data_IF_833367672711
#
_entry.id   IF_833367672711
#
_cell.length_a   1.000
_cell.length_b   1.000
_cell.length_c   1.000
_cell.angle_alpha   90.00
_cell.angle_beta   90.00
_cell.angle_gamma   90.00
#
_symmetry.space_group_name_H-M   'P 1'
#
loop_
_entity.id
_entity.type
_entity.pdbx_description
1 polymer ?
#
# COMPACT_ATOMS: atom_id res chain seq x y z
N UNK A 1 -1.16 -16.60 -78.40
CA UNK A 1 -0.14 -17.00 -77.45
C UNK A 1 0.50 -16.00 -76.30
N UNK A 2 0.19 -14.89 -75.79
CA UNK A 2 0.19 -14.16 -74.54
C UNK A 2 -0.27 -14.84 -73.43
N UNK A 3 -1.44 -15.84 -73.54
CA UNK A 3 -2.45 -15.75 -72.29
C UNK A 3 -1.89 -17.06 -71.47
N UNK A 4 -1.32 -18.00 -72.48
CA UNK A 4 -0.38 -19.09 -71.86
C UNK A 4 0.72 -18.88 -71.04
N UNK A 5 1.27 -17.98 -71.55
CA UNK A 5 2.74 -17.62 -70.97
C UNK A 5 2.47 -16.86 -69.43
N UNK A 6 1.23 -15.96 -69.23
CA UNK A 6 0.62 -15.52 -68.08
C UNK A 6 0.53 -16.48 -66.82
N UNK A 7 -0.57 -17.21 -67.28
CA UNK A 7 -0.76 -18.34 -66.50
C UNK A 7 0.56 -18.93 -66.00
N UNK A 8 1.57 -19.87 -66.63
CA UNK A 8 2.73 -20.37 -66.24
C UNK A 8 3.39 -19.52 -65.63
N UNK A 9 3.30 -18.02 -65.37
CA UNK A 9 4.20 -17.07 -64.75
C UNK A 9 3.46 -17.15 -62.93
N UNK A 10 2.01 -17.07 -63.32
CA UNK A 10 1.19 -17.06 -61.95
C UNK A 10 1.45 -18.06 -61.22
N UNK A 11 1.55 -19.19 -61.74
CA UNK A 11 1.71 -20.84 -61.19
C UNK A 11 2.82 -21.09 -60.64
N UNK A 12 3.78 -20.20 -60.86
CA UNK A 12 5.22 -20.05 -60.30
C UNK A 12 5.31 -19.14 -59.38
N UNK A 13 4.88 -18.12 -59.28
CA UNK A 13 4.38 -17.21 -58.22
C UNK A 13 4.18 -18.20 -56.83
N UNK A 14 2.63 -18.75 -57.69
CA UNK A 14 1.78 -19.63 -56.18
C UNK A 14 2.75 -20.44 -55.52
N UNK A 15 3.39 -21.46 -56.31
CA UNK A 15 4.67 -22.25 -55.85
C UNK A 15 5.54 -21.72 -55.47
N UNK A 16 6.46 -20.89 -55.42
CA UNK A 16 7.33 -20.28 -54.67
C UNK A 16 6.70 -19.37 -53.23
N UNK A 17 5.72 -18.69 -53.39
CA UNK A 17 4.93 -18.37 -51.97
C UNK A 17 4.37 -19.36 -51.13
N UNK A 18 4.25 -20.78 -51.90
CA UNK A 18 3.89 -21.84 -50.58
C UNK A 18 5.07 -22.68 -50.13
N UNK A 19 5.67 -22.68 -50.77
CA UNK A 19 7.30 -23.11 -50.37
C UNK A 19 7.64 -22.28 -49.47
N UNK A 20 7.97 -20.78 -49.58
CA UNK A 20 8.08 -19.89 -48.44
C UNK A 20 7.51 -20.16 -47.10
N UNK A 21 6.34 -20.05 -47.19
CA UNK A 21 5.86 -20.32 -46.01
C UNK A 21 6.06 -21.57 -45.52
N UNK A 22 6.40 -22.74 -46.29
CA UNK A 22 6.75 -24.71 -45.94
C UNK A 22 7.79 -24.35 -44.50
N UNK A 23 8.77 -23.64 -45.15
CA UNK A 23 10.39 -23.55 -44.42
C UNK A 23 10.37 -22.84 -42.88
N UNK A 24 9.33 -22.14 -42.71
CA UNK A 24 9.20 -21.75 -41.27
C UNK A 24 8.69 -22.06 -40.51
N UNK A 25 9.10 -23.70 -40.25
CA UNK A 25 9.63 -24.14 -38.75
C UNK A 25 10.40 -23.43 -38.47
N UNK A 26 10.34 -22.36 -37.58
CA UNK A 26 11.27 -21.81 -36.61
C UNK A 26 11.27 -22.95 -35.83
N UNK A 27 12.04 -23.76 -35.42
CA UNK A 27 11.91 -24.35 -34.10
C UNK A 27 11.84 -23.01 -32.94
N UNK A 28 10.04 -22.54 -33.04
CA UNK A 28 9.99 -21.99 -31.83
C UNK A 28 10.25 -23.53 -30.69
N UNK A 29 11.12 -23.32 -30.27
CA UNK A 29 11.41 -23.79 -28.70
C UNK A 29 9.90 -23.73 -27.92
N UNK A 30 9.50 -24.93 -27.44
CA UNK A 30 8.33 -25.24 -26.82
C UNK A 30 8.86 -24.48 -25.90
N UNK A 31 8.09 -23.24 -24.86
CA UNK A 31 8.49 -22.53 -23.98
C UNK A 31 8.29 -23.07 -22.65
N UNK A 32 7.33 -24.29 -22.58
CA UNK A 32 7.21 -25.68 -22.08
C UNK A 32 8.44 -26.39 -21.70
N UNK A 33 9.36 -26.86 -23.13
CA UNK A 33 10.34 -27.16 -22.62
C UNK A 33 11.87 -26.52 -22.14
N UNK A 34 11.66 -25.31 -22.58
CA UNK A 34 12.48 -24.77 -22.30
C UNK A 34 12.45 -24.13 -20.72
N UNK A 35 11.35 -24.09 -20.16
CA UNK A 35 10.69 -24.41 -19.05
C UNK A 35 11.33 -25.52 -18.03
N UNK A 36 11.08 -26.73 -18.41
CA UNK A 36 11.23 -27.74 -18.11
C UNK A 36 12.62 -28.46 -17.75
N UNK A 37 13.46 -27.60 -18.86
CA UNK A 37 15.23 -27.25 -18.84
C UNK A 37 16.05 -26.79 -18.26
N UNK A 38 15.21 -25.51 -17.82
CA UNK A 38 15.92 -24.81 -17.08
C UNK A 38 15.28 -25.64 -14.96
N UNK A 39 14.32 -26.31 -15.26
CA UNK A 39 14.24 -27.47 -14.06
C UNK A 39 15.09 -28.47 -13.76
N UNK A 40 16.33 -28.41 -14.54
CA UNK A 40 17.36 -29.61 -14.04
C UNK A 40 18.35 -28.39 -13.25
N UNK A 41 18.41 -27.72 -13.09
CA UNK A 41 19.00 -27.17 -11.57
C UNK A 41 18.53 -27.67 -10.36
N UNK A 42 18.94 -28.65 -9.99
CA UNK A 42 18.62 -29.26 -8.52
C UNK A 42 18.53 -27.41 -7.56
N UNK A 43 17.47 -27.29 -7.42
CA UNK A 43 16.93 -26.28 -6.55
C UNK A 43 17.22 -26.87 -5.24
N UNK A 44 18.46 -26.69 -4.45
CA UNK A 44 18.35 -27.05 -3.04
C UNK A 44 16.89 -27.05 -1.80
N UNK A 45 16.61 -28.06 -1.38
CA UNK A 45 15.50 -28.41 -0.89
C UNK A 45 15.97 -27.11 0.61
N UNK A 46 15.18 -26.11 1.34
CA UNK A 46 15.91 -25.66 2.58
C UNK A 46 14.59 -26.17 3.06
N UNK A 47 14.54 -26.43 4.88
CA UNK A 47 13.62 -26.80 6.22
C UNK A 47 13.90 -26.15 6.75
N UNK A 48 13.26 -25.46 6.93
CA UNK A 48 12.74 -23.95 8.24
C UNK A 48 12.05 -24.68 9.28
N UNK A 49 13.16 -24.74 10.55
CA UNK A 49 12.00 -24.72 11.95
C UNK A 49 11.79 -23.74 12.11
N UNK A 50 10.53 -23.61 12.70
CA UNK A 50 10.28 -22.32 13.89
C UNK A 50 9.37 -22.92 14.97
N UNK A 51 8.71 -21.89 15.68
CA UNK A 51 8.27 -22.32 17.12
C UNK A 51 7.05 -22.63 17.05
N UNK A 52 6.01 -22.21 15.81
CA UNK A 52 4.84 -22.29 15.47
C UNK A 52 4.48 -21.69 13.65
N UNK A 53 3.85 -22.71 12.88
CA UNK A 53 4.24 -22.20 11.90
C UNK A 53 2.12 -22.16 11.35
N UNK A 54 2.13 -21.12 11.87
CA UNK A 54 0.21 -20.78 10.98
C UNK A 54 0.31 -20.93 9.73
N UNK A 55 -0.16 -22.28 8.62
CA UNK A 55 -0.62 -22.93 7.69
C UNK A 55 -1.60 -22.64 6.73
N UNK A 56 -2.82 -21.60 7.62
CA UNK A 56 -4.38 -21.61 7.35
C UNK A 56 -4.95 -22.83 6.52
N UNK A 57 -4.51 -23.84 7.12
CA UNK A 57 -4.75 -25.12 6.78
C UNK A 57 -6.34 -26.17 7.80
N UNK A 58 -7.02 -25.88 7.31
CA UNK A 58 -8.12 -26.24 8.41
C UNK A 58 -7.63 -27.56 9.11
N UNK A 59 -7.29 -28.92 8.23
CA UNK A 59 -6.48 -29.62 8.73
C UNK A 59 -5.50 -29.76 9.77
N UNK A 60 -4.92 -28.73 9.38
CA UNK A 60 -3.13 -29.01 9.93
C UNK A 60 -2.90 -27.63 10.28
N UNK A 61 -3.89 -26.89 11.07
CA UNK A 61 -3.13 -25.38 11.13
C UNK A 61 -2.52 -24.79 11.39
N UNK A 62 -1.69 -25.88 12.33
CA UNK A 62 -0.25 -25.29 13.17
C UNK A 62 0.71 -26.46 13.15
N UNK A 63 1.90 -25.87 12.35
CA UNK A 63 3.12 -26.78 12.12
C UNK A 63 4.61 -26.27 13.05
N UNK A 64 5.42 -27.26 12.73
CA UNK A 64 6.88 -26.51 13.85
C UNK A 64 7.89 -26.72 12.65
N UNK A 65 7.56 -27.20 11.05
CA UNK A 65 8.53 -27.41 9.88
C UNK A 65 7.64 -26.94 8.79
N UNK A 66 8.60 -26.78 7.60
CA UNK A 66 7.87 -26.22 6.34
C UNK A 66 9.66 -26.55 5.61
N UNK A 67 9.10 -27.35 4.66
CA UNK A 67 10.27 -27.60 2.96
C UNK A 67 10.05 -27.00 2.28
N UNK A 68 10.90 -25.96 1.61
CA UNK A 68 10.95 -24.50 0.41
C UNK A 68 12.02 -25.75 -0.45
N UNK A 69 11.17 -25.91 -1.67
CA UNK A 69 12.21 -25.92 -3.23
C UNK A 69 11.99 -24.34 -3.52
N UNK A 70 12.96 -24.23 -4.10
CA UNK A 70 12.68 -22.71 -5.02
C UNK A 70 11.67 -21.59 -4.15
N UNK A 71 10.64 -21.60 -4.76
CA UNK A 71 9.12 -20.79 -4.44
C UNK A 71 8.20 -21.30 -4.27
N UNK A 72 8.37 -22.75 -4.03
CA UNK A 72 7.44 -23.62 -3.15
C UNK A 72 7.73 -24.25 -2.03
N UNK A 73 6.29 -24.08 -1.30
CA UNK A 73 6.28 -24.95 -0.02
C UNK A 73 6.08 -26.25 -0.64
N UNK A 74 7.17 -27.33 -0.41
CA UNK A 74 7.26 -28.82 -1.06
C UNK A 74 6.30 -29.80 0.65
N UNK A 75 6.50 -29.75 1.65
CA UNK A 75 6.21 -30.43 2.64
C UNK A 75 6.06 -29.30 3.83
N UNK A 76 4.97 -29.85 4.55
CA UNK A 76 4.59 -28.47 6.17
C UNK A 76 4.31 -30.26 7.32
N UNK A 77 4.83 -29.67 8.55
CA UNK A 77 4.60 -30.64 9.42
C UNK A 77 5.68 -30.53 10.71
N UNK A 78 6.14 -31.68 11.48
CA UNK A 78 7.02 -31.77 12.59
C UNK A 78 7.85 -31.40 11.95
N UNK A 79 9.34 -31.60 12.26
CA UNK A 79 10.63 -31.59 11.54
C UNK A 79 10.86 -32.69 10.73
N UNK A 80 10.14 -33.75 11.69
CA UNK A 80 10.28 -35.48 11.53
C UNK A 80 9.73 -36.08 10.08
N UNK A 81 8.14 -35.19 10.35
CA UNK A 81 7.03 -35.43 9.11
C UNK A 81 7.89 -35.23 8.17
N UNK A 82 8.07 -33.57 7.73
CA UNK A 82 8.94 -33.00 6.72
C UNK A 82 10.50 -33.97 5.90
N UNK A 83 11.05 -34.58 7.14
CA UNK A 83 11.92 -34.92 6.97
C UNK A 83 11.35 -36.24 6.14
N UNK A 84 10.51 -36.98 6.80
CA UNK A 84 9.62 -38.31 5.71
C UNK A 84 9.36 -37.83 4.35
N UNK A 85 8.55 -36.70 3.99
CA UNK A 85 8.18 -36.19 3.02
C UNK A 85 8.80 -35.94 1.98
N UNK A 86 10.02 -35.47 2.13
CA UNK A 86 11.55 -35.16 1.34
C UNK A 86 12.05 -36.32 1.06
N UNK A 87 12.04 -37.45 1.88
CA UNK A 87 12.83 -38.27 1.41
C UNK A 87 14.20 -38.46 1.44
N UNK A 88 14.90 -39.02 0.25
CA UNK A 88 16.36 -38.60 0.36
C UNK A 88 16.71 -37.68 -0.35
N UNK A 89 16.11 -36.99 -0.45
CA UNK A 89 16.33 -35.63 -1.01
C UNK A 89 17.78 -34.65 -0.04
N UNK A 90 18.74 -34.30 -0.75
CA UNK A 90 19.52 -33.51 0.48
C UNK A 90 18.89 -32.08 0.70
N UNK A 91 18.88 -31.53 2.14
CA UNK A 91 18.38 -30.41 1.95
C UNK A 91 19.46 -29.03 3.20
N UNK A 92 18.93 -28.02 3.11
CA UNK A 92 19.40 -27.40 4.34
C UNK A 92 18.73 -26.95 5.63
N UNK A 93 19.33 -27.56 6.41
CA UNK A 93 18.23 -27.12 7.93
C UNK A 93 18.59 -25.79 8.20
N UNK A 94 17.58 -24.82 8.53
CA UNK A 94 17.31 -23.57 8.81
C UNK A 94 16.51 -23.27 10.09
N UNK A 95 17.36 -23.02 11.17
CA UNK A 95 16.84 -22.70 12.82
C UNK A 95 16.74 -21.24 13.13
N UNK A 96 16.78 -20.50 12.06
CA UNK A 96 16.66 -18.86 12.31
C UNK A 96 15.00 -18.59 12.79
N UNK A 97 14.52 -19.14 12.76
CA UNK A 97 13.06 -18.63 13.13
C UNK A 97 12.33 -19.96 14.44
N UNK A 98 13.61 -20.73 14.83
CA UNK A 98 13.19 -21.48 15.84
C UNK A 98 12.21 -20.95 17.33
N UNK A 99 12.61 -19.87 17.48
CA UNK A 99 11.83 -19.04 18.47
C UNK A 99 11.17 -18.10 18.07
N UNK A 100 10.20 -18.29 16.80
CA UNK A 100 9.80 -17.27 15.90
C UNK A 100 8.23 -17.99 15.45
N UNK A 101 7.05 -17.07 15.64
CA UNK A 101 6.09 -17.92 14.89
C UNK A 101 6.24 -17.32 13.23
N UNK A 102 6.08 -17.88 12.42
CA UNK A 102 5.64 -17.93 10.66
C UNK A 102 4.31 -17.76 10.28
N UNK A 103 4.13 -16.94 9.48
CA UNK A 103 2.52 -16.66 9.29
C UNK A 103 3.25 -16.56 7.25
N UNK A 104 1.68 -17.40 6.87
CA UNK A 104 1.92 -16.69 5.62
C UNK A 104 2.08 -15.45 5.10
N UNK A 105 3.14 -14.82 4.13
CA UNK A 105 2.72 -13.47 3.29
C UNK A 105 1.34 -13.13 3.74
N UNK A 106 0.86 -11.63 3.65
CA UNK A 106 -0.02 -10.98 3.58
C UNK A 106 -0.51 -10.77 2.48
N UNK A 107 -1.70 -11.28 1.83
CA UNK A 107 -2.28 -10.68 0.34
C UNK A 107 -3.35 -9.35 0.97
N UNK A 108 -2.74 -8.53 0.26
CA UNK A 108 -4.19 -7.06 0.56
C UNK A 108 -4.94 -7.47 -0.81
N UNK A 109 -6.00 -7.37 -0.67
CA UNK A 109 -7.06 -7.44 -2.07
C UNK A 109 -7.13 -5.95 -2.14
N UNK A 110 -7.49 -5.53 -1.66
CA UNK A 110 -7.57 -3.48 -1.04
C UNK A 110 -6.84 -3.41 0.44
N UNK A 111 -5.94 -1.86 -0.39
CA UNK A 111 -5.30 -1.95 0.85
C UNK A 111 -4.38 -0.78 1.09
N UNK A 112 -4.36 0.31 2.03
CA UNK A 112 -4.12 1.80 1.74
C UNK A 112 -2.56 1.60 2.59
N UNK A 113 -1.48 0.84 2.58
CA UNK A 113 -0.30 0.66 3.70
C UNK A 113 -0.39 2.36 4.02
N UNK A 114 -0.11 3.40 3.35
CA UNK A 114 0.40 4.90 3.85
C UNK A 114 -0.17 5.09 4.68
N UNK A 115 -1.99 4.97 4.05
CA UNK A 115 -2.75 6.17 5.32
C UNK A 115 -2.92 5.11 6.21
N UNK A 116 -2.90 3.82 6.43
CA UNK A 116 -2.90 2.67 7.85
C UNK A 116 -1.45 3.48 8.68
N UNK A 117 -0.29 3.38 8.16
CA UNK A 117 0.70 4.43 9.06
C UNK A 117 0.27 5.78 9.38
N UNK A 118 0.63 6.69 8.60
CA UNK A 118 -0.38 7.64 8.87
C UNK A 118 -1.36 7.48 9.83
N UNK A 119 -2.19 7.01 9.95
CA UNK A 119 -3.70 6.88 10.82
C UNK A 119 -3.00 6.49 12.22
N UNK A 120 -2.13 5.39 11.97
CA UNK A 120 -1.17 5.21 13.35
C UNK A 120 -0.17 6.12 14.09
N UNK A 121 -0.15 7.04 13.59
CA UNK A 121 0.71 8.01 13.86
C UNK A 121 -0.17 9.26 13.97
N UNK A 122 -1.18 9.80 13.51
CA UNK A 122 -2.09 10.90 14.28
C UNK A 122 -2.54 10.49 15.77
N UNK A 123 -3.63 11.59 15.72
CA UNK A 123 -4.30 11.52 17.12
C UNK A 123 -5.72 11.36 15.98
N UNK A 124 -6.68 10.30 16.77
CA UNK A 124 -7.95 9.68 15.93
C UNK A 124 -8.70 10.44 16.55
N UNK A 125 -9.44 11.20 16.19
CA UNK A 125 -10.84 11.90 16.44
C UNK A 125 -11.77 11.60 15.36
N UNK A 126 -12.77 10.33 15.58
CA UNK A 126 -13.62 9.76 14.77
C UNK A 126 -14.81 9.89 15.32
N UNK A 127 -16.24 9.15 14.49
CA UNK A 127 -17.29 9.36 15.36
C UNK A 127 -17.46 8.05 15.66
N UNK A 128 -16.56 7.04 15.76
CA UNK A 128 -16.58 5.33 16.40
C UNK A 128 -15.15 5.36 17.47
N UNK A 129 -15.35 4.66 18.58
CA UNK A 129 -14.20 4.13 19.02
C UNK A 129 -13.51 3.55 18.39
N UNK A 130 -11.65 4.10 18.33
CA UNK A 130 -10.59 3.21 17.79
C UNK A 130 -9.97 2.28 18.73
N UNK A 131 -9.51 1.31 18.33
CA UNK A 131 -8.65 0.35 19.01
C UNK A 131 -7.36 0.05 18.65
N UNK A 132 -6.17 0.88 18.60
CA UNK A 132 -4.92 0.58 17.96
C UNK A 132 -4.47 -0.35 18.66
N UNK A 133 -3.19 -0.81 18.35
CA UNK A 133 -2.30 -1.36 19.40
C UNK A 133 -1.63 -1.29 20.27
N UNK A 134 -1.49 0.33 20.58
CA UNK A 134 -1.18 1.21 21.34
C UNK A 134 -2.00 1.93 21.87
N UNK A 135 -2.78 2.06 21.48
CA UNK A 135 -3.65 3.49 21.93
C UNK A 135 -5.18 3.10 21.64
N UNK A 136 -5.90 3.30 22.91
CA UNK A 136 -7.39 3.40 22.30
C UNK A 136 -8.12 4.71 21.74
N UNK A 137 -9.06 5.36 21.47
CA UNK A 137 -9.33 6.30 21.46
C UNK A 137 -11.09 6.42 20.96
N UNK A 138 -11.40 7.60 21.89
CA UNK A 138 -12.78 7.67 21.93
C UNK A 138 -13.53 8.77 20.83
N UNK A 139 -14.81 8.35 20.61
CA UNK A 139 -15.50 8.71 19.54
C UNK A 139 -15.76 10.44 20.23
N UNK A 140 -16.25 11.02 18.87
CA UNK A 140 -16.52 12.28 19.11
C UNK A 140 -18.07 12.01 18.33
N UNK A 141 -19.21 12.73 18.95
CA UNK A 141 -20.52 12.29 18.14
C UNK A 141 -21.43 13.70 17.44
N UNK A 142 -20.45 14.91 18.21
CA UNK A 142 -21.08 16.20 17.92
C UNK A 142 -19.77 16.98 17.61
N UNK A 143 -20.03 18.60 17.59
CA UNK A 143 -19.04 19.47 17.17
C UNK A 143 -18.30 19.47 18.20
N UNK A 144 -19.21 19.62 19.64
CA UNK A 144 -18.54 20.02 20.92
C UNK A 144 -18.09 18.96 21.26
N UNK A 145 -17.98 17.95 21.13
CA UNK A 145 -17.11 16.77 21.26
C UNK A 145 -15.61 16.72 20.53
N UNK A 146 -16.00 16.95 19.26
CA UNK A 146 -14.70 17.05 18.39
C UNK A 146 -13.74 17.98 19.01
N UNK A 147 -14.25 19.23 18.83
CA UNK A 147 -13.20 19.99 19.27
C UNK A 147 -12.87 20.18 21.06
N UNK A 148 -13.07 19.61 21.59
CA UNK A 148 -12.81 19.84 23.44
C UNK A 148 -11.56 18.30 22.56
N UNK A 149 -11.95 16.90 22.30
CA UNK A 149 -10.59 16.36 22.00
C UNK A 149 -9.69 16.48 21.17
N UNK A 150 -9.93 17.73 20.25
CA UNK A 150 -8.73 18.39 19.49
C UNK A 150 -7.99 19.15 20.22
N UNK A 151 -8.94 19.98 21.19
CA UNK A 151 -8.24 20.66 22.27
C UNK A 151 -7.41 19.29 23.20
N UNK A 152 -7.72 19.19 23.82
CA UNK A 152 -7.12 18.04 24.54
C UNK A 152 -6.06 17.59 23.87
N UNK A 153 -5.69 17.02 22.96
CA UNK A 153 -4.95 16.78 21.71
C UNK A 153 -3.71 17.28 21.84
N UNK A 154 -4.33 18.53 21.65
CA UNK A 154 -3.37 19.79 21.46
C UNK A 154 -2.25 19.74 22.46
N UNK A 155 -3.17 20.10 23.80
CA UNK A 155 -2.57 20.19 25.41
C UNK A 155 -1.40 19.32 25.70
N UNK A 156 -1.62 17.82 25.12
CA UNK A 156 -0.48 16.45 25.58
C UNK A 156 0.73 16.75 24.52
N UNK A 157 1.04 17.52 23.66
CA UNK A 157 1.77 18.04 22.54
C UNK A 157 2.72 18.40 23.77
N UNK A 158 4.37 18.49 23.67
CA UNK A 158 5.12 19.14 25.00
C UNK A 158 5.92 20.11 23.77
N UNK A 159 6.24 19.66 22.60
CA UNK A 159 7.17 20.55 21.77
C UNK A 159 6.33 21.50 20.71
N UNK A 160 6.23 22.96 20.81
CA UNK A 160 5.66 23.57 20.22
C UNK A 160 5.74 23.25 18.77
N UNK A 161 6.87 23.49 18.41
CA UNK A 161 7.00 23.29 17.04
C UNK A 161 6.19 21.76 16.57
N UNK A 162 5.85 20.95 16.94
CA UNK A 162 5.89 19.65 16.65
C UNK A 162 4.19 19.71 15.95
N UNK A 163 4.23 19.24 14.48
CA UNK A 163 2.28 19.24 14.17
C UNK A 163 1.45 18.11 15.03
N UNK A 164 0.08 18.86 15.03
CA UNK A 164 -0.80 18.14 15.58
C UNK A 164 -1.41 17.48 13.94
N UNK A 165 -1.19 16.27 14.09
CA UNK A 165 -2.07 15.69 12.72
C UNK A 165 -3.21 14.53 13.54
N UNK A 166 -4.30 15.13 13.43
CA UNK A 166 -5.61 14.45 13.49
C UNK A 166 -6.23 13.90 12.24
N UNK A 167 -6.58 12.43 12.38
CA UNK A 167 -7.31 11.27 11.28
C UNK A 167 -8.83 11.41 12.12
N UNK A 168 -10.16 11.50 10.99
CA UNK A 168 -11.37 10.83 11.14
C UNK A 168 -12.19 11.86 11.70
N UNK A 169 -11.90 13.37 11.50
CA UNK A 169 -13.33 14.33 11.05
C UNK A 169 -13.95 13.82 10.07
N UNK A 170 -15.59 14.45 10.12
CA UNK A 170 -16.51 14.33 9.56
C UNK A 170 -17.58 15.22 9.16
N UNK A 171 -17.58 15.98 8.74
CA UNK A 171 -18.67 17.05 8.57
C UNK A 171 -20.04 17.10 9.17
N UNK A 172 -20.52 16.21 8.44
CA UNK A 172 -22.37 15.46 8.81
C UNK A 172 -22.15 15.21 10.30
N UNK A 173 -21.38 15.10 11.12
CA UNK A 173 -21.20 14.66 12.39
C UNK A 173 -20.80 15.37 12.95
N UNK A 174 -19.56 16.07 13.05
CA UNK A 174 -18.66 16.73 13.57
C UNK A 174 -19.02 18.15 13.25
N UNK A 175 -20.22 18.54 12.24
CA UNK A 175 -20.42 20.22 12.04
C UNK A 175 -19.19 20.52 11.13
N UNK A 176 -19.42 21.72 10.79
CA UNK A 176 -18.59 22.59 9.96
C UNK A 176 -17.46 23.55 10.80
N UNK A 177 -15.99 23.16 10.32
CA UNK A 177 -14.71 22.96 10.47
C UNK A 177 -14.39 24.43 10.34
N UNK A 178 -13.75 25.25 10.76
CA UNK A 178 -13.20 26.79 10.27
C UNK A 178 -11.60 27.10 10.35
N UNK A 179 -10.99 27.51 9.93
CA UNK A 179 -9.88 27.72 10.56
C UNK A 179 -9.83 28.47 11.31
N UNK A 180 -10.43 29.49 12.01
CA UNK A 180 -10.53 30.13 13.05
C UNK A 180 -11.23 29.48 14.29
N UNK A 181 -11.49 28.22 14.04
CA UNK A 181 -11.50 27.52 15.02
C UNK A 181 -10.48 26.65 15.12
N UNK A 182 -9.54 26.09 14.44
CA UNK A 182 -8.42 25.84 14.59
C UNK A 182 -7.43 27.10 15.63
N UNK A 183 -7.85 28.01 14.69
CA UNK A 183 -6.86 29.11 15.52
C UNK A 183 -6.91 29.60 17.19
N UNK A 184 -8.16 29.28 17.33
CA UNK A 184 -8.72 29.15 18.99
C UNK A 184 -8.06 28.24 19.67
N UNK A 185 -7.66 27.26 18.90
CA UNK A 185 -7.04 26.06 19.79
C UNK A 185 -5.66 26.18 19.86
N UNK A 186 -4.80 26.71 19.00
CA UNK A 186 -3.34 27.29 19.13
C UNK A 186 -3.17 28.22 17.79
N UNK A 187 -2.63 29.37 18.03
CA UNK A 187 -2.52 29.96 17.50
C UNK A 187 -0.76 29.83 16.66
N UNK A 188 -0.05 29.34 17.35
CA UNK A 188 1.15 28.50 17.04
C UNK A 188 1.89 27.18 16.72
N UNK A 189 0.85 26.52 17.45
CA UNK A 189 1.33 24.77 16.33
C UNK A 189 0.01 25.04 15.29
N UNK A 190 1.42 24.37 14.44
CA UNK A 190 0.01 23.53 13.20
C UNK A 190 -0.03 22.71 13.05
N UNK A 191 -1.57 22.82 13.22
CA UNK A 191 -3.05 21.88 13.30
C UNK A 191 -3.00 21.16 11.65
N UNK A 192 -3.04 20.22 11.69
CA UNK A 192 -3.66 19.51 10.28
C UNK A 192 -4.78 18.74 10.70
N UNK A 193 -6.24 18.67 10.25
CA UNK A 193 -7.22 17.43 10.00
C UNK A 193 -7.54 17.30 8.55
N UNK A 194 -7.36 15.51 9.05
CA UNK A 194 -7.66 15.20 7.65
C UNK A 194 -8.94 14.22 7.75
N UNK A 195 -10.03 14.58 7.09
CA UNK A 195 -11.29 13.87 6.71
C UNK A 195 -10.62 12.47 6.45
N UNK A 196 -12.07 11.68 7.39
CA UNK A 196 -12.17 10.30 7.26
C UNK A 196 -12.27 9.87 5.88
N UNK A 197 -12.85 10.31 4.36
CA UNK A 197 -12.81 10.39 3.28
C UNK A 197 -11.54 10.43 2.99
N UNK A 198 -10.62 10.65 3.61
CA UNK A 198 -8.69 10.65 3.45
C UNK A 198 -8.78 11.36 1.97
N UNK A 199 -9.32 12.41 1.44
CA UNK A 199 -9.71 13.79 0.55
C UNK A 199 -9.62 14.87 0.64
N UNK A 200 -9.74 14.92 2.05
CA UNK A 200 -10.12 16.22 2.64
C UNK A 200 -8.42 16.46 3.85
N UNK A 201 -8.26 17.76 3.59
CA UNK A 201 -7.67 18.43 4.74
C UNK A 201 -8.13 19.84 5.21
N UNK A 202 -7.97 20.42 6.33
CA UNK A 202 -8.41 21.28 7.21
C UNK A 202 -7.07 21.56 7.97
N UNK A 203 -6.93 23.03 8.15
CA UNK A 203 -5.13 23.58 8.54
C UNK A 203 -5.73 24.83 8.94
N UNK A 204 -4.68 25.37 10.27
CA UNK A 204 -4.96 26.38 10.55
C UNK A 204 -3.68 27.36 10.48
N UNK A 205 -3.61 28.72 10.78
CA UNK A 205 -2.81 29.67 10.38
C UNK A 205 -1.59 29.65 10.50
N UNK A 206 -1.45 28.49 11.60
CA UNK A 206 -0.13 28.34 12.27
C UNK A 206 0.79 27.18 11.12
N UNK A 207 -0.05 26.63 10.51
CA UNK A 207 0.28 25.49 9.85
C UNK A 207 0.45 26.25 8.21
N UNK A 208 -0.65 27.11 7.67
CA UNK A 208 -0.21 27.75 6.69
C UNK A 208 1.24 28.83 6.56
N UNK A 209 1.59 29.58 7.58
CA UNK A 209 2.66 29.94 8.06
C UNK A 209 3.83 29.13 7.87
N UNK A 210 3.94 28.00 8.71
CA UNK A 210 5.09 26.54 8.37
C UNK A 210 5.23 26.21 7.49
N UNK A 211 4.60 26.37 6.42
CA UNK A 211 4.62 25.27 5.21
C UNK A 211 4.74 26.19 3.90
N UNK A 212 4.74 27.64 4.47
CA UNK A 212 4.53 28.49 3.31
C UNK A 212 3.53 28.57 1.87
N UNK A 213 2.27 27.87 2.92
CA UNK A 213 1.45 27.99 2.39
C UNK A 213 0.36 29.73 2.31
N UNK A 214 0.75 30.28 1.38
CA UNK A 214 0.43 31.31 1.28
C UNK A 214 -0.50 32.08 0.22
N UNK A 215 -1.10 33.33 -0.39
CA UNK A 215 -1.71 34.28 -0.86
C UNK A 215 -0.97 33.84 -2.86
N UNK A 216 0.43 33.83 -2.32
CA UNK A 216 1.47 33.71 -3.71
C UNK A 216 1.77 32.23 -4.32
N UNK A 217 1.46 31.53 -3.39
CA UNK A 217 1.84 30.08 -3.65
C UNK A 217 0.04 29.40 -4.17
N UNK A 218 -1.38 29.89 -3.53
CA UNK A 218 -2.20 29.56 -3.50
C UNK A 218 -2.85 30.26 -5.18
N UNK A 219 -2.68 31.08 -5.60
CA UNK A 219 -2.49 32.33 -6.85
C UNK A 219 -1.69 31.44 -7.97
N UNK A 220 -0.61 30.68 -7.71
CA UNK A 220 0.14 30.03 -8.55
C UNK A 220 -0.37 28.42 -9.06
N UNK A 221 -1.59 28.10 -7.64
CA UNK A 221 -2.02 26.98 -8.35
C UNK A 221 -2.84 27.10 -9.47
N UNK A 222 -2.84 26.03 -10.32
CA UNK A 222 -3.75 25.53 -11.55
C UNK A 222 -5.33 26.37 -10.59
N UNK A 223 -6.25 26.20 -12.56
CA UNK A 223 -7.30 26.73 -11.87
C UNK A 223 -8.30 25.80 -11.23
N UNK A 224 -8.38 24.74 -11.70
CA UNK A 224 -8.95 23.62 -11.40
C UNK A 224 -8.53 23.10 -9.70
N UNK A 225 -7.18 23.32 -9.27
CA UNK A 225 -6.53 23.07 -7.77
C UNK A 225 -7.26 24.60 -6.91
N UNK A 226 -7.17 25.50 -7.70
CA UNK A 226 -8.06 26.60 -6.89
C UNK A 226 -9.46 26.72 -6.31
N UNK A 227 -10.17 25.72 -7.64
CA UNK A 227 -11.82 25.79 -7.32
C UNK A 227 -12.42 24.50 -6.03
N UNK A 228 -11.10 23.67 -5.94
CA UNK A 228 -10.92 22.57 -5.56
C UNK A 228 -9.89 22.81 -3.66
N UNK A 229 -10.14 24.33 -3.19
CA UNK A 229 -9.33 24.96 -2.20
C UNK A 229 -10.28 25.86 -1.96
N UNK A 230 -10.18 25.91 -0.43
CA UNK A 230 -10.85 27.16 0.48
C UNK A 230 -9.84 27.70 1.07
N UNK A 231 -8.69 28.67 0.71
CA UNK A 231 -7.60 29.40 1.05
C UNK A 231 -8.12 30.05 2.67
N UNK A 232 -9.19 30.91 2.09
CA UNK A 232 -9.41 31.72 3.12
C UNK A 232 -9.98 31.21 4.35
N UNK A 233 -10.55 29.45 4.60
CA UNK A 233 -11.20 28.70 5.50
C UNK A 233 -9.77 28.11 5.80
N UNK A 234 -9.23 27.43 5.14
CA UNK A 234 -7.98 26.75 5.26
C UNK A 234 -8.15 24.65 4.86
N UNK A 235 -9.27 24.94 3.91
CA UNK A 235 -10.02 24.13 3.60
C UNK A 235 -9.47 23.56 2.04
N UNK A 236 -8.73 22.21 1.90
CA UNK A 236 -8.03 21.83 0.66
C UNK A 236 -9.02 20.25 0.47
N UNK A 237 -9.56 19.98 -0.65
CA UNK A 237 -10.21 18.67 -1.54
C UNK A 237 -9.44 18.11 -2.61
N UNK A 238 -10.18 16.79 -3.11
CA UNK A 238 -9.13 16.65 -3.76
C UNK A 238 -8.18 16.90 -4.66
N UNK A 239 -8.27 17.59 -5.35
CA UNK A 239 -6.61 18.34 -6.27
C UNK A 239 -6.41 19.29 -5.49
N UNK A 240 -6.71 19.68 -4.55
CA UNK A 240 -6.41 21.13 -3.91
C UNK A 240 -5.42 19.77 -2.39
N UNK A 241 -5.61 19.16 -1.72
CA UNK A 241 -5.26 18.14 -1.37
C UNK A 241 -3.92 17.43 -1.63
N UNK A 242 -4.13 17.60 -2.89
CA UNK A 242 -2.73 16.65 -3.59
C UNK A 242 -1.81 18.00 -3.55
N UNK A 243 -2.36 19.04 -4.16
CA UNK A 243 -1.71 20.15 -4.01
C UNK A 243 -0.55 20.68 -2.83
N UNK A 244 -1.56 20.40 -1.33
CA UNK A 244 -1.28 20.67 0.02
C UNK A 244 -0.44 19.21 0.89
N UNK A 245 -0.56 18.54 -0.32
CA UNK A 245 0.09 17.28 0.71
C UNK A 245 1.65 17.11 0.20
N UNK A 246 2.46 17.18 -0.34
CA UNK A 246 3.74 17.61 -0.38
C UNK A 246 4.11 18.40 0.20
N UNK A 247 3.65 19.60 0.57
CA UNK A 247 3.70 20.56 1.62
C UNK A 247 4.21 20.13 3.24
N UNK A 248 3.54 19.48 3.06
CA UNK A 248 3.04 18.77 4.77
C UNK A 248 3.77 17.28 5.06
N UNK A 249 3.93 17.00 4.25
CA UNK A 249 3.92 15.18 4.40
C UNK A 249 5.32 14.85 5.27
N UNK A 250 6.30 16.03 4.79
CA UNK A 250 7.91 16.03 5.43
C UNK A 250 7.29 15.51 6.79
N UNK A 251 6.79 16.51 7.60
CA UNK A 251 6.57 16.09 9.00
C UNK A 251 6.02 15.29 9.66
N UNK A 252 4.81 14.94 8.49
CA UNK A 252 4.07 13.58 8.70
C UNK A 252 5.13 12.21 8.64
N UNK A 253 5.56 12.15 8.11
CA UNK A 253 6.48 11.07 7.81
C UNK A 253 7.76 11.05 9.13
N UNK A 254 7.96 12.32 9.94
CA UNK A 254 8.91 12.32 10.81
C UNK A 254 8.61 11.68 12.00
N UNK A 255 9.18 10.63 12.64
CA UNK A 255 9.09 10.04 14.23
C UNK A 255 9.32 10.78 15.04
#
# INVERSE_FOLDING_TARGET
MAISKIIKTLNLFFYLTLWVFSTSNANAGNPLQDFALVSEYEVPVEVYVAKEIVTLDPKKPNVTAVAVQGKRIIATGSKSEVEALIGTSKYKLNEMFKDKVLVPGFIAQHDHPLLAGITMTSEVIAIEDWVLPNKTFKAAKNHAEYISLLSEAESRIKDPEQMLLTWGYHHYIHGELKQSELDKISSTRPIIVWHRSAHEMYINTAAEKKYGIDKTWYQSLSKSVQEQSDFDNGHYWEQGWFALGPKVIKDIASP
#
